data_IF_808380574355
#
_entry.id   IF_808380574355
#
_cell.length_a   1.000
_cell.length_b   1.000
_cell.length_c   1.000
_cell.angle_alpha   90.00
_cell.angle_beta   90.00
_cell.angle_gamma   90.00
#
_symmetry.space_group_name_H-M   'P 1'
#
loop_
_entity.id
_entity.type
_entity.pdbx_description
1 polymer ?
#
# COMPACT_ATOMS: atom_id res chain seq x y z
N UNK A 1 -15.02 11.23 14.99
CA UNK A 1 -15.25 11.35 16.41
C UNK A 1 -13.47 11.88 16.36
N UNK A 2 -12.82 12.90 16.81
CA UNK A 2 -11.64 12.84 16.98
C UNK A 2 -10.74 12.29 17.85
N UNK A 3 -9.52 11.76 18.37
CA UNK A 3 -9.14 11.41 19.17
C UNK A 3 -7.33 11.93 19.44
N UNK A 4 -7.40 12.06 20.29
CA UNK A 4 -6.61 13.33 21.11
C UNK A 4 -5.51 12.52 21.89
N UNK A 5 -4.41 12.62 21.44
CA UNK A 5 -3.26 11.79 22.25
C UNK A 5 -2.66 12.65 23.26
N UNK A 6 -2.75 12.80 24.26
CA UNK A 6 -1.95 13.90 25.32
C UNK A 6 -1.48 12.73 25.84
N UNK A 7 0.51 13.55 25.55
CA UNK A 7 1.01 12.54 26.48
C UNK A 7 1.86 14.21 27.47
N UNK A 8 1.68 13.75 28.90
CA UNK A 8 2.18 14.85 29.93
C UNK A 8 4.08 14.48 29.95
N UNK A 9 4.63 15.31 29.78
CA UNK A 9 6.51 15.42 30.91
C UNK A 9 6.16 16.27 31.40
N UNK A 10 6.36 16.54 32.37
CA UNK A 10 6.89 17.21 33.64
C UNK A 10 8.14 17.95 33.80
N UNK A 11 8.99 19.13 33.36
CA UNK A 11 10.20 18.84 33.60
C UNK A 11 9.92 21.21 34.22
N UNK A 12 11.12 21.50 35.14
CA UNK A 12 10.72 22.54 35.42
C UNK A 12 11.99 23.81 35.11
N UNK A 13 11.70 24.68 35.45
CA UNK A 13 11.91 26.21 34.77
C UNK A 13 13.84 26.13 34.31
N UNK A 14 13.80 26.79 33.61
CA UNK A 14 15.23 27.69 32.74
C UNK A 14 14.41 28.66 31.65
N UNK A 15 14.61 29.74 31.83
CA UNK A 15 14.12 30.74 30.50
C UNK A 15 15.65 30.94 29.74
N UNK A 16 15.29 30.75 28.49
CA UNK A 16 16.30 31.20 27.49
C UNK A 16 15.07 31.00 26.29
N UNK A 17 15.09 32.50 26.12
CA UNK A 17 14.01 32.90 24.94
C UNK A 17 13.85 31.97 23.60
N UNK A 18 13.36 31.18 23.28
CA UNK A 18 12.68 30.35 21.90
C UNK A 18 12.12 30.81 21.26
N UNK A 19 12.18 31.34 19.82
CA UNK A 19 11.23 32.06 18.75
C UNK A 19 9.78 31.12 19.05
N UNK A 20 9.15 32.01 18.90
CA UNK A 20 7.56 31.33 19.00
C UNK A 20 7.49 30.52 18.22
N UNK A 21 7.13 29.39 18.04
CA UNK A 21 6.63 28.16 16.96
C UNK A 21 5.02 28.68 17.39
N UNK A 22 4.65 29.54 16.23
CA UNK A 22 3.28 29.37 16.03
C UNK A 22 2.87 28.06 15.27
N UNK A 23 2.50 27.23 16.02
CA UNK A 23 1.55 26.38 15.75
C UNK A 23 0.03 26.37 15.18
N UNK A 24 0.24 26.16 13.45
CA UNK A 24 -1.11 26.36 13.05
C UNK A 24 -1.85 25.77 14.12
N UNK A 25 -3.00 26.69 14.22
CA UNK A 25 -4.14 25.95 15.07
C UNK A 25 -5.41 25.79 14.02
N UNK A 26 -4.94 24.52 13.61
CA UNK A 26 -6.25 23.42 13.59
C UNK A 26 -7.51 23.86 14.16
N UNK A 27 -8.52 24.76 13.58
CA UNK A 27 -9.25 24.60 13.90
C UNK A 27 -10.67 23.46 14.10
N UNK A 28 -11.48 23.25 15.08
CA UNK A 28 -11.87 22.11 15.24
C UNK A 28 -13.29 21.29 14.37
N UNK A 29 -13.23 22.70 13.38
CA UNK A 29 -14.61 22.70 12.98
C UNK A 29 -14.39 23.00 11.54
N UNK A 30 -14.07 21.81 10.76
CA UNK A 30 -14.18 21.73 9.46
C UNK A 30 -15.24 21.56 8.80
N UNK A 31 -16.48 22.42 9.07
CA UNK A 31 -17.71 22.23 7.87
C UNK A 31 -17.29 21.88 6.46
N UNK A 32 -17.53 20.63 6.01
CA UNK A 32 -17.49 20.89 4.73
C UNK A 32 -18.36 22.07 4.07
N UNK A 33 -17.64 22.53 2.92
CA UNK A 33 -18.27 23.68 2.26
C UNK A 33 -19.46 22.59 1.26
N UNK A 34 -20.84 23.18 1.64
CA UNK A 34 -22.12 22.24 0.94
C UNK A 34 -21.83 22.88 -0.26
N UNK A 35 -21.86 23.97 -0.74
CA UNK A 35 -21.97 24.55 -2.41
C UNK A 35 -21.00 24.18 -3.49
N UNK A 36 -19.77 22.92 -2.83
CA UNK A 36 -18.93 22.54 -4.23
C UNK A 36 -20.28 21.28 -5.03
N UNK A 37 -19.81 21.51 -6.32
CA UNK A 37 -20.85 20.10 -7.24
C UNK A 37 -20.22 19.20 -6.59
N UNK A 38 -21.14 18.23 -5.95
CA UNK A 38 -21.08 16.67 -5.43
C UNK A 38 -20.44 16.15 -7.26
N UNK A 39 -20.01 15.27 -7.27
CA UNK A 39 -19.52 14.34 -8.88
C UNK A 39 -20.83 13.29 -8.37
N UNK A 40 -21.64 13.17 -9.44
CA UNK A 40 -22.24 11.90 -8.95
C UNK A 40 -22.02 10.80 -9.40
N UNK A 41 -22.05 9.79 -8.17
CA UNK A 41 -21.74 8.44 -7.67
C UNK A 41 -21.87 7.81 -9.29
N UNK A 42 -22.44 7.69 -10.31
CA UNK A 42 -22.65 7.34 -11.44
C UNK A 42 -21.63 7.90 -12.36
N UNK A 43 -21.37 9.35 -12.30
CA UNK A 43 -19.97 9.89 -12.85
C UNK A 43 -18.52 9.46 -12.31
N UNK A 44 -18.31 8.95 -11.20
CA UNK A 44 -17.01 8.23 -10.45
C UNK A 44 -17.51 7.09 -10.71
N UNK A 45 -18.39 5.98 -10.79
CA UNK A 45 -18.01 4.76 -11.74
C UNK A 45 -17.67 4.39 -12.84
N UNK A 46 -18.28 5.30 -13.71
CA UNK A 46 -17.94 5.38 -14.78
C UNK A 46 -16.62 5.88 -15.69
N UNK A 47 -16.39 6.71 -14.85
CA UNK A 47 -14.86 7.03 -15.26
C UNK A 47 -13.90 6.21 -15.42
N UNK A 48 -12.78 6.19 -16.10
CA UNK A 48 -12.13 5.45 -16.56
C UNK A 48 -10.44 5.52 -15.39
N UNK A 49 -10.61 4.38 -14.27
CA UNK A 49 -9.30 4.67 -13.19
C UNK A 49 -8.13 3.73 -13.70
N UNK A 50 -7.08 4.51 -12.72
CA UNK A 50 -5.88 3.69 -12.80
C UNK A 50 -5.80 3.30 -11.61
N UNK A 51 -4.90 2.63 -10.51
CA UNK A 51 -4.59 1.57 -9.59
C UNK A 51 -3.55 1.57 -9.87
N UNK A 52 -2.12 2.16 -8.89
CA UNK A 52 -1.20 1.78 -9.36
C UNK A 52 -0.73 1.24 -7.28
N UNK A 53 -1.54 1.11 -6.56
CA UNK A 53 -1.26 1.49 -5.29
C UNK A 53 -2.13 0.29 -4.61
N UNK A 54 -1.93 -1.22 -4.63
CA UNK A 54 -3.38 -2.39 -4.42
C UNK A 54 -2.60 -3.81 -3.97
N UNK A 55 -2.03 -4.17 -2.35
CA UNK A 55 -1.96 -5.19 -2.42
C UNK A 55 -2.83 -6.72 -2.62
N UNK A 56 -2.11 -7.36 -3.85
CA UNK A 56 -3.53 -8.92 -4.09
C UNK A 56 -3.28 -10.07 -3.13
N UNK A 57 -2.26 -9.85 -1.83
CA UNK A 57 -2.48 -10.72 -0.72
C UNK A 57 -3.30 -9.89 0.49
N UNK A 58 -3.62 -8.44 0.52
CA UNK A 58 -4.36 -8.12 1.04
C UNK A 58 -5.54 -7.89 0.58
N UNK A 59 -5.97 -8.39 -0.85
CA UNK A 59 -7.00 -7.53 -1.38
C UNK A 59 -8.05 -8.63 -1.68
N UNK A 60 -8.22 -10.20 -0.34
CA UNK A 60 -8.72 -11.37 -0.99
C UNK A 60 -10.20 -11.19 -0.30
N UNK A 61 -11.26 -11.76 -1.63
CA UNK A 61 -12.88 -12.07 -0.93
C UNK A 61 -12.80 -12.33 -0.18
N UNK A 62 -14.00 -12.36 1.32
CA UNK A 62 -13.81 -12.72 2.49
C UNK A 62 -14.46 -14.29 2.27
N UNK A 63 -15.16 -14.80 1.29
CA UNK A 63 -16.06 -15.80 0.61
C UNK A 63 -14.84 -16.68 0.50
N UNK A 64 -13.97 -16.37 -0.47
CA UNK A 64 -12.82 -17.07 -0.90
C UNK A 64 -11.71 -17.53 0.23
N UNK A 65 -11.65 -16.33 1.39
CA UNK A 65 -10.98 -16.81 2.35
C UNK A 65 -11.34 -18.33 3.11
N UNK A 66 -12.58 -18.28 3.36
CA UNK A 66 -13.33 -19.06 4.07
C UNK A 66 -13.27 -20.59 2.88
N UNK A 67 -13.32 -20.49 1.92
CA UNK A 67 -13.47 -21.29 1.26
C UNK A 67 -12.02 -22.29 0.88
N UNK A 68 -10.69 -21.23 0.80
CA UNK A 68 -9.91 -22.06 0.25
C UNK A 68 -9.13 -22.02 1.65
N UNK A 69 -9.37 -21.69 2.77
CA UNK A 69 -9.06 -22.49 4.55
C UNK A 69 -9.50 -23.63 4.57
N UNK A 70 -11.05 -23.56 4.28
CA UNK A 70 -11.57 -25.41 4.08
C UNK A 70 -10.34 -26.38 3.11
N UNK A 71 -10.30 -25.70 1.99
CA UNK A 71 -9.77 -26.17 1.13
C UNK A 71 -8.26 -27.16 1.67
N UNK A 72 -7.20 -26.09 1.65
CA UNK A 72 -6.34 -26.09 2.88
C UNK A 72 -5.98 -27.04 4.43
N UNK A 73 -7.34 -26.72 4.77
CA UNK A 73 -7.25 -27.33 5.92
C UNK A 73 -6.72 -26.30 7.13
N UNK A 74 -7.06 -24.58 7.08
CA UNK A 74 -6.64 -23.78 7.78
C UNK A 74 -7.33 -23.33 8.61
N UNK A 75 -6.99 -23.55 9.70
CA UNK A 75 -7.66 -23.49 11.17
C UNK A 75 -7.70 -22.14 11.86
N UNK A 76 -6.96 -20.87 11.33
CA UNK A 76 -6.86 -20.35 12.12
C UNK A 76 -7.70 -19.01 12.37
N UNK A 77 -8.77 -19.21 11.04
CA UNK A 77 -9.80 -18.10 10.97
C UNK A 77 -10.51 -17.54 12.20
N UNK A 78 -10.22 -16.45 12.69
CA UNK A 78 -11.66 -16.02 13.65
C UNK A 78 -13.19 -16.52 13.81
N UNK A 79 -13.14 -16.29 12.13
CA UNK A 79 -14.76 -16.91 12.02
C UNK A 79 -14.81 -17.80 10.83
N UNK A 80 -15.76 -18.54 10.54
CA UNK A 80 -16.23 -19.22 8.85
C UNK A 80 -16.94 -18.54 8.32
N UNK A 81 -17.90 -17.98 8.87
CA UNK A 81 -18.88 -16.94 8.20
C UNK A 81 -18.40 -15.55 7.60
N UNK A 82 -18.45 -15.54 6.13
CA UNK A 82 -17.69 -14.82 5.44
C UNK A 82 -17.87 -13.33 5.87
N UNK A 83 -19.44 -13.35 6.34
CA UNK A 83 -20.13 -11.64 6.40
C UNK A 83 -19.28 -11.40 7.55
N UNK A 84 -19.03 -12.04 9.05
CA UNK A 84 -18.69 -11.85 9.98
C UNK A 84 -16.67 -11.82 9.84
N UNK A 85 -16.44 -12.23 9.15
CA UNK A 85 -14.79 -12.29 8.45
C UNK A 85 -15.07 -11.31 7.79
N UNK A 86 -15.74 -10.21 6.62
CA UNK A 86 -15.80 -8.89 6.39
C UNK A 86 -15.36 -7.67 7.44
N UNK A 87 -16.73 -7.98 8.78
CA UNK A 87 -16.70 -7.14 9.59
C UNK A 87 -14.86 -7.27 10.59
N UNK A 88 -14.84 -8.46 10.44
CA UNK A 88 -13.14 -8.26 11.67
C UNK A 88 -12.30 -7.63 10.52
N UNK A 89 -12.04 -7.87 9.37
CA UNK A 89 -10.81 -7.38 8.57
C UNK A 89 -11.53 -5.69 8.57
N UNK A 90 -12.24 -5.51 8.18
CA UNK A 90 -12.74 -3.84 8.49
C UNK A 90 -12.27 -3.44 9.84
N UNK A 91 -12.87 -3.84 10.91
CA UNK A 91 -12.55 -3.55 11.86
C UNK A 91 -10.91 -3.70 12.50
N UNK A 92 -10.48 -4.43 11.73
CA UNK A 92 -8.65 -4.51 12.05
C UNK A 92 -8.06 -3.45 11.31
N UNK A 93 -8.39 -2.92 10.12
CA UNK A 93 -8.02 -1.35 9.32
C UNK A 93 -8.65 -0.36 10.22
N UNK A 94 -9.51 -0.45 10.76
CA UNK A 94 -9.86 0.61 11.29
C UNK A 94 -9.16 1.01 12.84
N UNK A 95 -8.08 0.32 12.89
CA UNK A 95 -7.37 0.54 14.24
C UNK A 95 -6.44 1.65 14.23
N UNK A 96 -6.41 2.19 13.37
CA UNK A 96 -5.49 3.57 13.54
C UNK A 96 -3.42 3.03 13.72
N UNK A 97 -3.23 1.25 13.95
CA UNK A 97 -2.04 0.97 14.11
C UNK A 97 -1.72 0.11 12.69
N UNK A 98 -0.75 0.15 12.48
CA UNK A 98 -0.14 -0.64 11.08
C UNK A 98 -0.12 -1.92 11.65
N UNK A 99 0.59 -2.45 12.88
CA UNK A 99 0.76 -4.10 13.39
C UNK A 99 -0.35 -4.41 13.51
N UNK A 100 -1.89 -3.92 13.97
CA UNK A 100 -2.80 -4.95 13.97
C UNK A 100 -3.75 -4.63 12.41
N UNK A 101 -3.82 -3.86 11.16
CA UNK A 101 -3.78 -4.32 10.35
C UNK A 101 -2.99 -4.94 9.39
N UNK A 102 -1.68 -5.59 9.94
CA UNK A 102 -1.10 -6.18 9.54
C UNK A 102 -1.56 -7.77 9.57
N UNK A 103 -2.67 -7.62 11.24
CA UNK A 103 -2.67 -8.90 11.52
C UNK A 103 -3.91 -10.07 10.36
N UNK A 104 -4.37 -9.25 9.99
CA UNK A 104 -5.45 -9.61 8.12
C UNK A 104 -4.45 -10.20 7.71
N UNK A 105 -3.31 -10.03 7.33
CA UNK A 105 -2.61 -10.38 6.12
C UNK A 105 -2.10 -12.03 6.38
N UNK A 106 -1.51 -12.32 7.91
CA UNK A 106 -1.70 -13.66 8.85
C UNK A 106 -2.62 -15.27 7.89
N UNK A 107 -3.97 -14.80 7.96
CA UNK A 107 -4.81 -15.25 7.35
C UNK A 107 -4.82 -15.17 5.79
N UNK A 108 -4.93 -14.24 5.06
CA UNK A 108 -5.11 -14.29 3.57
C UNK A 108 -3.39 -14.75 3.14
N UNK A 109 -2.61 -14.53 3.31
CA UNK A 109 -1.03 -15.65 3.37
C UNK A 109 -1.61 -16.73 3.60
N UNK A 110 -2.13 -17.41 4.53
CA UNK A 110 -2.29 -18.66 4.97
C UNK A 110 -3.24 -19.21 3.82
N UNK A 111 -3.93 -18.76 2.89
CA UNK A 111 -4.78 -19.12 2.27
C UNK A 111 -4.25 -19.16 0.36
N UNK A 112 -3.33 -18.26 0.30
CA UNK A 112 -2.26 -18.49 -1.17
C UNK A 112 -1.37 -19.24 -0.95
N UNK A 113 -1.31 -20.18 -0.68
CA UNK A 113 -0.29 -21.25 -0.51
C UNK A 113 0.00 -22.93 -1.26
N UNK A 114 -0.78 -22.23 -3.05
CA UNK A 114 -0.99 -23.33 -4.02
C UNK A 114 -1.38 -22.59 -5.19
N UNK A 115 -0.64 -22.82 -6.28
CA UNK A 115 -0.92 -22.69 -7.50
C UNK A 115 -2.46 -21.93 -7.83
N UNK A 116 -3.42 -22.50 -7.29
CA UNK A 116 -5.08 -22.89 -7.69
C UNK A 116 -5.37 -21.83 -7.29
N UNK A 117 -4.74 -21.46 -5.62
CA UNK A 117 -5.61 -20.14 -4.55
C UNK A 117 -4.67 -19.04 -5.46
N UNK A 118 -3.90 -18.46 -5.71
CA UNK A 118 -3.22 -17.58 -5.70
C UNK A 118 -4.20 -17.25 -7.70
N UNK A 119 -4.08 -18.26 -8.52
CA UNK A 119 -4.39 -18.13 -9.66
C UNK A 119 -5.85 -17.67 -9.58
N UNK A 120 -7.01 -18.09 -8.38
CA UNK A 120 -8.27 -17.31 -8.37
C UNK A 120 -7.97 -16.49 -7.54
N UNK A 121 -7.52 -15.77 -6.84
CA UNK A 121 -7.30 -14.54 -6.48
C UNK A 121 -6.96 -13.43 -6.94
N UNK A 122 -5.84 -14.15 -8.17
CA UNK A 122 -5.43 -13.01 -8.77
C UNK A 122 -6.42 -13.03 -10.12
N UNK A 123 -7.73 -14.18 -10.58
CA UNK A 123 -8.49 -13.29 -11.25
C UNK A 123 -9.49 -12.92 -10.27
N UNK A 124 -9.75 -13.14 -9.59
CA UNK A 124 -11.02 -12.37 -8.72
C UNK A 124 -10.92 -10.52 -8.40
N UNK A 125 -9.41 -10.66 -8.02
CA UNK A 125 -9.07 -9.04 -7.72
C UNK A 125 -9.29 -8.45 -9.53
N UNK A 126 -8.39 -8.64 -10.47
CA UNK A 126 -9.24 -8.42 -12.26
C UNK A 126 -10.26 -8.23 -12.14
N UNK A 127 -11.43 -9.28 -11.42
CA UNK A 127 -12.83 -9.14 -12.24
C UNK A 127 -13.46 -7.78 -11.45
N UNK A 128 -12.87 -7.83 -9.99
CA UNK A 128 -13.29 -6.54 -8.86
C UNK A 128 -13.05 -5.43 -9.69
N UNK A 129 -11.93 -5.46 -9.86
CA UNK A 129 -10.97 -3.94 -10.11
C UNK A 129 -11.70 -3.34 -11.27
N UNK A 130 -11.88 -4.16 -12.40
CA UNK A 130 -12.85 -4.08 -14.06
C UNK A 130 -14.31 -3.62 -13.49
N UNK A 131 -15.30 -4.51 -12.22
CA UNK A 131 -16.61 -3.82 -11.90
C UNK A 131 -16.24 -2.64 -11.41
N UNK A 132 -15.45 -1.73 -10.86
CA UNK A 132 -15.00 -0.42 -10.28
C UNK A 132 -14.62 0.55 -11.41
N UNK A 133 -14.66 0.13 -12.74
CA UNK A 133 -14.08 0.94 -13.60
C UNK A 133 -12.62 0.86 -13.76
N UNK A 134 -11.65 0.27 -13.36
CA UNK A 134 -10.36 0.68 -13.47
C UNK A 134 -10.17 -0.26 -14.79
N UNK A 135 -9.06 0.78 -15.80
CA UNK A 135 -8.78 0.56 -16.76
C UNK A 135 -7.42 -0.76 -17.12
N UNK A 136 -7.02 0.26 -15.95
CA UNK A 136 -5.35 -0.16 -15.79
C UNK A 136 -4.96 -0.15 -14.52
N UNK A 137 -4.09 -1.22 -13.99
CA UNK A 137 -3.97 -1.42 -13.04
C UNK A 137 -2.58 -2.09 -12.53
N UNK A 138 -1.38 -1.95 -11.43
CA UNK A 138 -0.62 -2.58 -10.49
C UNK A 138 -0.62 -2.81 -9.02
N UNK A 139 -0.83 -3.67 -9.21
CA UNK A 139 -1.27 -5.05 -8.01
C UNK A 139 0.09 -5.42 -7.43
N UNK A 140 0.38 -5.23 -6.18
CA UNK A 140 1.66 -5.99 -5.70
C UNK A 140 1.23 -7.01 -4.17
N UNK A 141 2.37 -7.47 -4.35
CA UNK A 141 2.38 -8.58 -3.49
C UNK A 141 3.63 -9.26 -3.17
N UNK A 142 3.81 -9.81 -1.84
CA UNK A 142 5.29 -10.48 -1.51
C UNK A 142 5.23 -12.43 -2.03
N UNK A 143 6.13 -12.42 -3.03
CA UNK A 143 5.77 -13.65 -3.34
C UNK A 143 6.84 -14.88 -2.34
N UNK A 144 7.70 -14.10 -1.79
CA UNK A 144 8.46 -14.74 -0.52
C UNK A 144 7.30 -15.45 0.61
N UNK A 145 5.84 -15.26 0.85
CA UNK A 145 5.11 -15.44 1.36
C UNK A 145 4.09 -16.61 1.48
N UNK A 146 4.43 -16.71 -0.27
CA UNK A 146 3.63 -17.73 -0.43
C UNK A 146 4.26 -18.88 -1.07
N UNK A 147 5.08 -19.42 -0.16
CA UNK A 147 6.75 -20.25 -0.48
C UNK A 147 6.76 -21.52 0.98
N UNK A 148 5.47 -20.91 2.21
CA UNK A 148 5.76 -22.12 2.82
C UNK A 148 5.15 -23.50 2.97
N UNK A 149 4.54 -23.67 1.62
CA UNK A 149 4.08 -25.12 1.27
C UNK A 149 4.77 -25.68 0.09
N UNK A 150 6.29 -25.46 -0.45
CA UNK A 150 6.49 -25.61 -1.50
C UNK A 150 6.64 -25.19 -2.38
N UNK A 151 5.86 -24.25 -2.78
CA UNK A 151 6.31 -23.34 -4.13
C UNK A 151 7.39 -22.68 -4.02
N UNK A 152 7.95 -22.53 -5.33
CA UNK A 152 8.69 -21.51 -5.55
C UNK A 152 8.93 -20.41 -5.69
N UNK A 153 9.53 -19.28 -6.24
CA UNK A 153 9.01 -18.03 -5.89
C UNK A 153 8.48 -17.50 -7.55
N UNK A 154 8.90 -18.88 -8.17
CA UNK A 154 8.41 -18.32 -9.72
C UNK A 154 7.13 -19.02 -9.98
N UNK A 155 7.06 -19.97 -9.02
CA UNK A 155 5.63 -20.52 -9.44
C UNK A 155 4.33 -19.93 -8.45
N UNK A 156 4.43 -18.68 -8.17
CA UNK A 156 3.60 -18.00 -7.70
C UNK A 156 3.67 -16.83 -8.67
N UNK A 157 4.38 -16.07 -9.01
CA UNK A 157 4.80 -15.34 -10.12
C UNK A 157 3.94 -15.62 -11.58
N UNK A 158 3.99 -16.78 -11.40
CA UNK A 158 3.23 -17.43 -12.92
C UNK A 158 1.62 -17.95 -12.31
N UNK A 159 1.14 -18.13 -11.22
CA UNK A 159 0.09 -18.47 -10.60
C UNK A 159 -0.84 -16.79 -10.78
N UNK A 160 0.10 -16.16 -10.55
CA UNK A 160 -0.70 -14.81 -10.90
C UNK A 160 -0.90 -14.51 -11.56
N UNK A 161 0.35 -14.30 -13.07
CA UNK A 161 0.22 -14.21 -14.30
C UNK A 161 -0.78 -14.65 -14.53
N UNK A 162 -1.05 -15.89 -14.71
CA UNK A 162 -2.35 -16.75 -15.40
C UNK A 162 -3.78 -16.48 -14.50
N UNK A 163 -3.83 -15.68 -13.59
CA UNK A 163 -5.10 -15.43 -12.86
C UNK A 163 -5.30 -13.89 -13.65
N UNK A 164 -4.67 -13.66 -13.41
CA UNK A 164 -4.33 -11.89 -14.64
C UNK A 164 -5.09 -11.85 -16.15
N UNK A 165 -4.03 -12.78 -17.06
CA UNK A 165 -4.51 -12.91 -18.26
C UNK A 165 -5.93 -13.77 -18.39
N UNK A 166 -6.85 -14.69 -17.47
CA UNK A 166 -8.01 -15.01 -17.50
C UNK A 166 -8.98 -14.08 -17.01
N UNK A 167 -8.48 -13.08 -16.48
CA UNK A 167 -9.50 -11.87 -15.89
C UNK A 167 -8.72 -10.76 -17.30
N UNK A 168 -7.91 -10.25 -17.95
CA UNK A 168 -7.99 -9.54 -18.80
C UNK A 168 -8.43 -10.44 -20.52
N UNK A 169 -8.78 -11.34 -20.15
CA UNK A 169 -9.43 -12.17 -21.19
C UNK A 169 -10.95 -11.89 -21.30
N UNK A 170 -11.41 -11.67 -20.10
CA UNK A 170 -13.06 -11.45 -19.58
C UNK A 170 -13.58 -10.36 -19.45
N UNK A 171 -12.51 -9.13 -19.32
CA UNK A 171 -12.45 -8.07 -18.94
C UNK A 171 -11.88 -6.76 -19.50
N UNK A 172 -12.22 -5.86 -19.80
CA UNK A 172 -11.42 -4.65 -20.43
C UNK A 172 -10.59 -3.66 -19.69
N UNK A 173 -9.36 -4.50 -18.67
CA UNK A 173 -8.61 -3.89 -18.29
C UNK A 173 -7.32 -4.70 -18.08
N UNK A 174 -6.23 -4.01 -18.07
CA UNK A 174 -4.90 -4.55 -18.29
C UNK A 174 -4.40 -4.29 -16.63
N UNK A 175 -3.54 -5.11 -16.64
CA UNK A 175 -3.40 -5.91 -14.98
C UNK A 175 -1.61 -6.04 -15.08
N UNK A 176 -0.90 -5.24 -14.04
CA UNK A 176 0.72 -5.61 -13.97
C UNK A 176 0.67 -6.38 -12.51
N UNK A 177 1.87 -6.49 -12.50
CA UNK A 177 2.56 -6.86 -11.47
C UNK A 177 3.29 -6.49 -10.72
N UNK A 178 3.72 -5.87 -9.23
CA UNK A 178 4.53 -5.59 -8.77
C UNK A 178 4.96 -6.50 -7.86
N UNK A 179 6.81 -6.78 -7.66
CA UNK A 179 7.38 -7.80 -6.06
C UNK A 179 7.62 -7.21 -5.44
N UNK A 180 7.11 -7.30 -4.43
CA UNK A 180 7.70 -6.64 -3.26
C UNK A 180 8.87 -7.55 -2.45
N UNK A 181 10.00 -7.06 -1.98
CA UNK A 181 9.70 -7.30 -1.24
C UNK A 181 9.74 -6.88 0.56
N UNK A 182 10.35 -7.66 1.50
CA UNK A 182 9.59 -7.31 2.94
C UNK A 182 10.90 -6.56 3.71
N UNK A 183 10.65 -5.42 4.54
CA UNK A 183 11.68 -4.89 5.24
C UNK A 183 12.40 -5.68 6.28
N UNK A 184 11.56 -6.22 6.87
CA UNK A 184 12.20 -7.12 8.06
C UNK A 184 12.76 -8.75 7.70
N UNK A 185 13.25 -8.94 6.34
CA UNK A 185 13.60 -9.81 5.73
C UNK A 185 14.85 -9.49 4.89
N UNK A 186 15.99 -10.28 4.79
CA UNK A 186 17.00 -10.11 3.96
C UNK A 186 17.26 -10.78 2.74
N UNK A 187 16.08 -10.79 2.32
CA UNK A 187 15.99 -11.75 0.89
C UNK A 187 15.73 -10.57 -0.43
N UNK A 188 15.61 -9.48 -0.30
CA UNK A 188 15.23 -8.28 -0.71
C UNK A 188 15.87 -8.60 -2.20
N UNK A 189 17.29 -8.72 -2.70
CA UNK A 189 18.35 -9.14 -3.55
C UNK A 189 17.56 -9.94 -4.58
N UNK A 190 16.92 -11.48 -3.89
CA UNK A 190 16.17 -12.06 -4.61
C UNK A 190 15.02 -11.37 -5.70
N UNK A 191 14.08 -11.01 -4.53
CA UNK A 191 13.35 -10.43 -4.86
C UNK A 191 13.07 -9.55 -5.79
N UNK A 192 14.52 -8.43 -6.06
CA UNK A 192 14.31 -7.89 -7.30
C UNK A 192 15.15 -8.13 -8.46
N UNK A 193 16.01 -9.35 -8.22
CA UNK A 193 15.95 -10.99 -9.38
C UNK A 193 15.17 -11.54 -10.04
N UNK A 194 14.08 -12.01 -9.34
CA UNK A 194 12.40 -12.16 -9.80
C UNK A 194 11.87 -11.69 -10.25
N UNK A 195 11.71 -10.10 -9.96
CA UNK A 195 11.29 -9.45 -10.52
C UNK A 195 11.64 -8.84 -12.20
N UNK A 196 12.65 -8.33 -12.07
CA UNK A 196 13.42 -8.51 -13.37
C UNK A 196 13.47 -8.94 -14.38
N UNK A 197 13.56 -10.60 -13.97
CA UNK A 197 13.34 -11.76 -14.62
C UNK A 197 12.10 -12.10 -15.66
N UNK A 198 11.76 -11.27 -15.06
CA UNK A 198 9.48 -11.63 -15.25
C UNK A 198 9.09 -10.10 -15.84
N UNK A 199 10.36 -9.18 -16.05
CA UNK A 199 9.81 -8.07 -17.36
C UNK A 199 8.79 -8.52 -18.08
N UNK A 200 9.35 -8.92 -18.96
CA UNK A 200 8.45 -9.23 -20.30
C UNK A 200 7.52 -9.77 -20.10
N UNK A 201 7.17 -10.77 -18.95
CA UNK A 201 6.10 -11.80 -18.11
C UNK A 201 5.10 -10.45 -17.38
N UNK A 202 4.94 -9.34 -17.58
CA UNK A 202 3.98 -8.78 -17.06
C UNK A 202 4.17 -8.06 -15.54
N UNK A 203 5.62 -8.33 -15.22
CA UNK A 203 5.87 -8.24 -13.86
C UNK A 203 6.61 -6.46 -14.27
N UNK A 204 6.20 -5.42 -13.62
CA UNK A 204 6.77 -4.03 -13.96
C UNK A 204 7.33 -2.90 -13.00
N UNK A 205 7.44 -3.55 -11.73
CA UNK A 205 8.08 -2.72 -11.05
C UNK A 205 8.16 -3.86 -9.39
N UNK A 206 9.36 -3.01 -8.66
CA UNK A 206 9.53 -3.69 -7.88
C UNK A 206 9.40 -2.61 -6.30
N UNK A 207 9.35 -3.70 -5.09
CA UNK A 207 8.55 -2.58 -3.97
C UNK A 207 9.44 -2.87 -2.64
N UNK A 208 9.59 -2.30 -1.76
CA UNK A 208 9.52 -2.89 -0.59
C UNK A 208 8.50 -1.97 0.42
N UNK A 209 7.75 -3.12 1.44
CA UNK A 209 6.72 -3.05 1.57
C UNK A 209 7.27 -3.62 3.55
N UNK A 210 6.35 -3.72 4.11
CA UNK A 210 5.99 -3.86 5.46
C UNK A 210 6.45 -2.85 6.59
N UNK A 211 6.67 -3.67 7.90
CA UNK A 211 6.86 -2.22 9.03
C UNK A 211 7.91 -1.49 8.66
N UNK A 212 7.79 -0.12 8.39
CA UNK A 212 8.58 0.85 8.60
C UNK A 212 9.01 1.69 9.55
N UNK A 213 8.90 1.78 10.51
CA UNK A 213 9.88 1.95 11.68
C UNK A 213 10.71 1.51 12.25
N UNK A 214 12.19 1.56 12.13
CA UNK A 214 13.26 0.67 12.37
C UNK A 214 13.90 -0.12 11.36
N UNK A 215 13.57 0.05 9.89
CA UNK A 215 13.56 -1.04 8.79
C UNK A 215 13.72 0.07 7.67
N UNK A 216 15.09 0.83 7.46
CA UNK A 216 14.94 1.86 6.81
C UNK A 216 15.44 1.37 5.30
N UNK A 217 15.14 1.68 4.48
CA UNK A 217 14.84 1.15 2.95
C UNK A 217 16.33 0.76 2.19
N UNK A 218 17.44 1.92 2.89
CA UNK A 218 18.95 1.70 2.82
C UNK A 218 19.59 0.02 2.80
N UNK A 219 18.77 -0.76 3.94
CA UNK A 219 18.91 -2.01 4.42
C UNK A 219 19.09 -3.10 2.73
N UNK A 220 17.99 -2.58 2.02
CA UNK A 220 17.78 -2.81 0.65
C UNK A 220 18.38 -2.60 -0.20
N UNK A 221 19.51 -1.91 -0.38
CA UNK A 221 20.55 -1.10 -1.36
C UNK A 221 20.85 -1.63 -2.40
N UNK A 222 21.18 -3.00 -2.17
CA UNK A 222 21.73 -3.97 -2.90
C UNK A 222 20.83 -4.44 -4.45
N UNK A 223 19.41 -4.21 -3.30
CA UNK A 223 18.34 -4.80 -4.63
C UNK A 223 17.90 -3.94 -5.34
N UNK A 224 17.85 -2.53 -4.69
CA UNK A 224 17.65 -1.28 -5.72
C UNK A 224 19.03 -0.48 -6.59
N UNK A 225 20.00 -0.86 -6.25
CA UNK A 225 21.06 -0.84 -7.22
C UNK A 225 21.13 -1.73 -8.52
N UNK A 226 20.48 -3.31 -8.49
CA UNK A 226 20.48 -4.12 -9.29
C UNK A 226 19.07 -3.61 -9.94
N UNK A 227 17.93 -3.23 -9.65
CA UNK A 227 16.78 -2.73 -10.50
C UNK A 227 17.50 -1.42 -11.05
N UNK A 228 17.98 -0.30 -10.42
CA UNK A 228 18.89 1.11 -11.24
C UNK A 228 19.30 0.37 -12.49
N UNK A 229 20.31 -0.38 -12.36
CA UNK A 229 21.26 -0.93 -13.66
C UNK A 229 20.65 -1.66 -14.47
N UNK A 230 19.61 -2.58 -14.10
CA UNK A 230 18.67 -3.20 -14.84
C UNK A 230 17.55 -2.43 -15.58
N UNK A 231 17.85 -0.93 -15.36
CA UNK A 231 16.42 0.17 -15.72
C UNK A 231 14.71 -0.43 -15.45
N UNK A 232 15.10 -0.65 -14.02
CA UNK A 232 13.59 -1.79 -14.28
C UNK A 232 13.23 -0.31 -13.39
N UNK A 233 11.49 -0.50 -13.00
CA UNK A 233 10.92 0.51 -11.93
C UNK A 233 10.88 0.31 -11.02
N UNK A 234 10.83 1.08 -9.38
CA UNK A 234 11.52 1.05 -8.57
C UNK A 234 9.98 2.09 -7.77
N UNK A 235 9.42 1.39 -6.81
CA UNK A 235 8.56 2.10 -6.36
C UNK A 235 9.17 1.82 -4.23
N UNK A 236 8.17 2.38 -3.27
CA UNK A 236 9.18 2.41 -2.09
C UNK A 236 7.70 2.65 -1.47
N UNK A 237 7.02 2.02 -0.24
CA UNK A 237 6.29 2.22 1.08
C UNK A 237 7.24 3.26 1.56
N UNK A 238 6.75 4.55 1.96
CA UNK A 238 7.40 5.42 2.16
C UNK A 238 6.88 6.63 3.26
N UNK A 239 7.17 7.87 4.63
CA UNK A 239 5.77 8.56 5.20
C UNK A 239 4.70 7.66 5.33
N UNK A 240 4.58 6.66 5.92
CA UNK A 240 3.47 6.52 6.19
C UNK A 240 3.51 6.22 8.14
N UNK A 241 4.60 5.35 8.17
CA UNK A 241 5.04 4.46 9.86
C UNK A 241 5.87 5.17 10.39
N UNK A 242 7.50 6.12 9.37
CA UNK A 242 8.35 6.60 9.63
C UNK A 242 7.91 8.12 9.18
N UNK A 243 8.90 9.21 9.35
CA UNK A 243 8.54 10.35 9.55
C UNK A 243 9.39 10.53 7.31
N UNK A 244 9.37 12.55 7.31
CA UNK A 244 9.68 12.62 5.94
C UNK A 244 11.66 12.23 5.80
N UNK A 245 12.28 11.91 6.75
CA UNK A 245 13.25 11.32 6.46
C UNK A 245 12.89 9.57 5.80
N UNK A 246 12.11 9.06 5.79
CA UNK A 246 11.79 7.93 4.98
C UNK A 246 11.73 8.07 3.47
N UNK A 247 11.53 8.94 3.48
CA UNK A 247 10.53 9.51 1.87
C UNK A 247 12.23 9.95 1.66
N UNK A 248 13.04 10.90 1.90
CA UNK A 248 14.14 11.58 1.40
C UNK A 248 14.97 9.93 1.21
N UNK A 249 15.27 8.74 2.01
CA UNK A 249 16.15 8.22 1.77
C UNK A 249 15.78 6.94 0.64
N UNK A 250 14.05 6.76 0.25
CA UNK A 250 13.51 5.85 -0.68
C UNK A 250 13.94 7.22 -1.74
N UNK A 251 13.97 8.37 -2.02
CA UNK A 251 14.33 9.08 -3.35
C UNK A 251 15.96 8.86 -3.59
N UNK A 252 16.51 9.48 -2.55
CA UNK A 252 17.87 10.10 -2.32
C UNK A 252 18.77 9.18 -2.75
N UNK A 253 19.06 8.11 -1.93
CA UNK A 253 19.55 6.86 -1.36
C UNK A 253 18.95 5.98 -2.49
N UNK A 254 17.55 5.30 -2.75
CA UNK A 254 17.14 4.01 -3.05
C UNK A 254 16.86 4.14 -4.62
N UNK A 255 16.63 5.36 -5.13
CA UNK A 255 16.32 5.51 -6.50
C UNK A 255 15.14 5.59 -6.83
N UNK A 256 13.94 5.62 -5.42
CA UNK A 256 12.25 5.24 -6.01
C UNK A 256 11.50 6.09 -7.24
N UNK A 257 11.02 5.53 -8.02
CA UNK A 257 10.29 6.91 -9.33
C UNK A 257 8.89 6.82 -8.63
N UNK A 258 8.85 6.25 -7.64
CA UNK A 258 7.02 6.71 -7.24
C UNK A 258 7.01 6.24 -5.30
N UNK A 259 6.72 7.06 -5.09
CA UNK A 259 6.80 6.91 -3.05
C UNK A 259 5.07 6.60 -3.04
N UNK A 260 5.09 4.84 -2.42
CA UNK A 260 3.68 4.55 -1.94
C UNK A 260 3.19 5.06 -0.36
N UNK A 261 1.89 5.90 -0.11
CA UNK A 261 1.32 6.55 0.89
C UNK A 261 2.06 8.03 0.75
N UNK A 262 3.40 7.96 1.38
CA UNK A 262 3.99 9.32 1.56
C UNK A 262 2.94 10.43 2.27
N UNK A 263 2.68 10.41 2.74
CA UNK A 263 1.16 11.13 4.39
C UNK A 263 1.97 11.99 5.14
N UNK A 264 3.07 11.47 5.61
CA UNK A 264 3.84 12.11 6.31
C UNK A 264 5.12 13.48 5.59
N UNK A 265 4.62 13.56 4.70
CA UNK A 265 5.09 14.45 3.71
C UNK A 265 5.05 15.98 3.97
N UNK A 266 3.76 16.11 4.64
CA UNK A 266 3.35 17.43 5.12
C UNK A 266 3.65 17.74 6.28
N UNK A 267 5.04 16.98 7.24
CA UNK A 267 5.52 17.51 8.20
C UNK A 267 6.95 18.03 7.99
N UNK A 268 7.29 18.55 6.56
CA UNK A 268 7.97 19.12 6.20
C UNK A 268 7.97 20.01 4.65
N UNK A 269 5.95 20.20 4.87
CA UNK A 269 5.92 21.47 3.84
C UNK A 269 5.60 22.71 4.88
N UNK A 270 5.68 23.50 4.35
CA UNK A 270 5.15 24.93 4.36
C UNK A 270 4.34 25.30 3.58
N UNK A 271 2.80 25.35 4.36
CA UNK A 271 1.92 25.49 3.75
C UNK A 271 1.33 26.68 4.15
N UNK A 272 1.54 27.89 2.89
CA UNK A 272 1.10 29.15 3.44
C UNK A 272 -0.61 28.96 2.76
N UNK A 273 -1.30 29.76 3.96
CA UNK A 273 -2.80 29.32 3.73
C UNK A 273 -3.09 30.82 2.87
N UNK A 274 -3.15 30.58 1.38
CA UNK A 274 -3.74 31.69 0.52
C UNK A 274 -4.84 32.22 0.61
N UNK A 275 -5.85 32.77 1.77
CA UNK A 275 -6.41 33.51 2.18
C UNK A 275 -7.87 33.12 2.38
N UNK A 276 -8.46 32.66 2.86
CA UNK A 276 -9.51 31.91 2.78
C UNK A 276 -10.59 33.35 2.30
N UNK A 277 -11.36 33.00 0.79
CA UNK A 277 -12.18 33.98 0.60
C UNK A 277 -12.09 33.88 -0.93
N UNK A 278 -11.44 33.82 -1.71
CA UNK A 278 -11.12 34.15 -2.98
C UNK A 278 -10.79 32.64 -3.50
N UNK A 279 -12.21 32.29 -4.91
CA UNK A 279 -12.00 31.39 -5.67
C UNK A 279 -11.27 31.10 -6.13
N UNK A 280 -10.29 29.79 -6.65
CA UNK A 280 -9.11 29.82 -7.44
C UNK A 280 -7.65 30.33 -7.14
N UNK A 281 -7.27 30.53 -5.80
CA UNK A 281 -5.99 30.44 -5.34
C UNK A 281 -5.79 28.80 -4.56
N UNK A 282 -4.71 28.21 -5.12
CA UNK A 282 -3.73 27.31 -5.03
C UNK A 282 -3.47 27.72 -3.46
N UNK A 283 -3.10 26.72 -2.62
CA UNK A 283 -2.02 27.04 -1.41
C UNK A 283 -0.70 26.34 -2.37
N UNK A 284 0.06 27.21 -2.14
CA UNK A 284 1.48 27.30 -2.52
C UNK A 284 2.01 26.39 -1.78
N UNK A 285 3.24 25.31 -1.78
CA UNK A 285 4.46 24.30 -0.99
C UNK A 285 5.18 25.07 -1.10
N UNK A 286 5.63 26.17 -0.34
CA UNK A 286 6.88 26.93 -0.38
C UNK A 286 8.33 26.64 -0.57
N UNK A 287 7.99 25.43 0.05
CA UNK A 287 9.34 24.28 0.31
C UNK A 287 9.64 23.00 0.39
N UNK A 288 10.41 22.23 0.02
CA UNK A 288 10.53 21.13 0.01
C UNK A 288 12.09 21.15 0.50
N UNK A 289 12.10 20.26 2.10
CA UNK A 289 13.27 20.42 2.50
C UNK A 289 14.03 19.66 2.39
#
# INVERSE_FOLDING_TARGET
MACSVSSRRQCGPGDGERPLHVHPRVSPQGRRDTSQPVIPLETLRAAPKVLLHDHLDGGLRPATVVELARDLRYTGLPTTDARELARWFHASAASGSLALYLRGFAHTIAVMQSPESIERVAYECGEDLARDGVVYAESRYAPIFSTARGMSLQDVVDAVARGFERAESRYAITLRQIVCAMRNRTDSLEMAQLAVANRDRGVVGFDIAGEEAGYPPEKHLAAFQLCHRENFSITIHAGEGFGPASIWQAIQICGAHRIGHGVRLVEDMTIEDAGRGTPGREATVTKLG
#
